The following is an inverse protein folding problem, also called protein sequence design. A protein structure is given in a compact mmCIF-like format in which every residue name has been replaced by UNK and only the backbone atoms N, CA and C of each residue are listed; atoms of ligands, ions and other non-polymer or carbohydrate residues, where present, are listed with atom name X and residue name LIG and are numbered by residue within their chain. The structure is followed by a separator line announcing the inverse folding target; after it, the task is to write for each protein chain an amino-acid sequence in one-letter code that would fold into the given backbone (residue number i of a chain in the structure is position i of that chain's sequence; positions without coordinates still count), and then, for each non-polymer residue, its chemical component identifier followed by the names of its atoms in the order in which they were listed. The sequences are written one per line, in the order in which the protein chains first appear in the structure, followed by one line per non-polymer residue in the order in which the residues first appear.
data_IF_082098555111
#
_entry.id   IF_082098555111
#
_cell.length_a   1.000
_cell.length_b   1.000
_cell.length_c   1.000
_cell.angle_alpha   90.00
_cell.angle_beta   90.00
_cell.angle_gamma   90.00
#
_symmetry.space_group_name_H-M   'P 1'
#
loop_
_entity.id
_entity.type
_entity.pdbx_description
1 polymer ?
#
# COMPACT_ATOMS: atom_id res chain seq x y z
N UNK A 1 12.22 -33.56 -103.39
CA UNK A 1 10.97 -33.35 -102.22
C UNK A 1 11.24 -33.82 -101.24
N UNK A 2 10.64 -32.95 -100.22
CA UNK A 2 11.25 -32.67 -98.88
C UNK A 2 11.83 -31.37 -98.88
N UNK A 3 12.03 -30.32 -98.62
CA UNK A 3 12.01 -29.79 -97.89
C UNK A 3 13.10 -28.90 -97.18
N UNK A 4 13.45 -27.47 -97.03
CA UNK A 4 12.84 -26.72 -96.47
C UNK A 4 13.38 -26.35 -94.63
N UNK A 5 13.79 -25.32 -94.30
CA UNK A 5 13.78 -24.15 -94.36
C UNK A 5 15.03 -23.68 -93.05
N UNK A 6 15.64 -22.52 -93.31
CA UNK A 6 16.49 -21.65 -92.62
C UNK A 6 15.80 -21.47 -90.94
N UNK A 7 16.51 -21.56 -90.20
CA UNK A 7 16.14 -21.07 -88.84
C UNK A 7 17.98 -20.17 -88.30
N UNK A 8 17.54 -19.28 -88.16
CA UNK A 8 18.77 -18.22 -87.04
C UNK A 8 19.45 -18.66 -86.09
N UNK A 9 20.55 -18.80 -86.31
CA UNK A 9 21.42 -18.71 -84.70
C UNK A 9 21.21 -17.49 -83.62
N UNK A 10 20.01 -17.17 -83.78
CA UNK A 10 19.92 -16.55 -82.33
C UNK A 10 20.76 -17.02 -80.84
N UNK A 11 21.30 -16.34 -80.18
CA UNK A 11 22.37 -16.08 -79.22
C UNK A 11 21.26 -16.38 -78.02
N UNK A 12 21.13 -17.77 -77.64
CA UNK A 12 20.19 -18.06 -76.24
C UNK A 12 20.72 -16.88 -74.92
N UNK A 13 19.71 -15.78 -74.84
CA UNK A 13 19.52 -15.09 -73.53
C UNK A 13 19.38 -16.33 -72.60
N UNK A 14 20.29 -16.35 -71.60
CA UNK A 14 19.79 -17.43 -70.61
C UNK A 14 18.99 -16.51 -69.70
N UNK A 15 17.50 -17.22 -70.01
CA UNK A 15 16.67 -16.27 -68.81
C UNK A 15 16.93 -17.40 -67.43
N UNK A 16 18.21 -15.87 -66.97
CA UNK A 16 18.39 -16.69 -65.46
C UNK A 16 17.18 -16.31 -65.00
N UNK A 17 16.47 -17.52 -64.78
CA UNK A 17 15.46 -17.91 -63.56
C UNK A 17 15.46 -16.98 -62.21
N UNK A 18 14.57 -16.15 -62.17
CA UNK A 18 14.49 -15.39 -60.61
C UNK A 18 14.83 -16.59 -59.78
N UNK A 19 16.05 -16.71 -59.37
CA UNK A 19 16.66 -17.28 -57.81
C UNK A 19 15.91 -16.22 -56.82
N UNK A 20 14.71 -17.42 -56.66
CA UNK A 20 14.08 -16.29 -55.60
C UNK A 20 14.89 -17.02 -54.41
N UNK A 21 15.72 -15.41 -53.85
CA UNK A 21 16.16 -15.49 -52.62
C UNK A 21 15.64 -16.45 -51.73
N UNK A 22 15.64 -17.67 -50.90
CA UNK A 22 14.86 -17.68 -50.32
C UNK A 22 14.90 -17.35 -48.96
N UNK A 23 13.73 -16.18 -48.78
CA UNK A 23 13.91 -15.36 -48.09
C UNK A 23 13.94 -16.09 -46.41
N UNK A 24 15.25 -16.11 -46.06
CA UNK A 24 15.68 -17.37 -45.29
C UNK A 24 14.84 -16.98 -43.52
N UNK A 25 13.58 -18.09 -43.49
CA UNK A 25 12.58 -18.07 -43.20
C UNK A 25 12.76 -18.11 -41.56
N UNK A 26 13.91 -18.55 -41.38
CA UNK A 26 14.46 -18.16 -40.01
C UNK A 26 15.01 -16.68 -39.80
N UNK A 27 15.50 -15.91 -40.52
CA UNK A 27 15.70 -14.21 -40.14
C UNK A 27 14.09 -14.23 -39.90
N UNK A 28 13.60 -13.92 -41.29
CA UNK A 28 11.44 -13.72 -41.63
C UNK A 28 10.82 -13.86 -39.72
N UNK A 29 11.06 -14.98 -39.27
CA UNK A 29 10.94 -15.55 -38.27
C UNK A 29 11.25 -14.75 -36.68
N UNK A 30 12.54 -14.94 -36.61
CA UNK A 30 12.89 -13.96 -35.56
C UNK A 30 12.96 -12.65 -35.52
N UNK A 31 12.76 -12.07 -36.78
CA UNK A 31 11.89 -10.60 -36.74
C UNK A 31 10.74 -10.36 -36.34
N UNK A 32 9.81 -11.83 -36.74
CA UNK A 32 8.21 -11.15 -36.49
C UNK A 32 8.18 -11.67 -35.04
N UNK A 33 9.01 -12.39 -34.44
CA UNK A 33 9.34 -12.63 -32.74
C UNK A 33 9.45 -11.72 -32.33
N UNK A 34 10.48 -10.75 -32.72
CA UNK A 34 11.02 -9.76 -32.09
C UNK A 34 9.98 -8.24 -31.99
N UNK A 35 9.65 -8.32 -32.83
CA UNK A 35 8.64 -7.19 -33.07
C UNK A 35 7.28 -7.37 -32.04
N UNK A 36 6.96 -8.77 -32.14
CA UNK A 36 5.76 -9.19 -30.96
C UNK A 36 6.26 -9.07 -29.50
N UNK A 37 7.47 -8.86 -29.42
CA UNK A 37 7.77 -8.83 -27.98
C UNK A 37 8.29 -7.29 -27.73
N UNK A 38 8.46 -6.50 -28.91
CA UNK A 38 8.71 -5.38 -28.82
C UNK A 38 7.32 -4.58 -28.42
N UNK A 39 6.24 -5.18 -29.19
CA UNK A 39 4.76 -4.41 -28.88
C UNK A 39 4.18 -4.96 -27.51
N UNK A 40 4.62 -6.16 -26.80
CA UNK A 40 4.21 -6.93 -25.56
C UNK A 40 5.26 -6.07 -25.03
N UNK A 41 6.28 -5.65 -24.79
CA UNK A 41 6.99 -4.37 -23.85
C UNK A 41 6.16 -2.78 -24.42
N UNK A 42 6.08 -2.47 -25.20
CA UNK A 42 5.07 -1.47 -24.90
C UNK A 42 3.81 -1.43 -24.44
N UNK A 43 3.04 -2.53 -24.60
CA UNK A 43 1.83 -2.49 -24.06
C UNK A 43 1.79 -2.66 -22.35
N UNK A 44 2.61 -3.74 -21.65
CA UNK A 44 3.58 -3.65 -20.73
C UNK A 44 3.81 -2.07 -20.02
N UNK A 45 4.54 -1.66 -20.81
CA UNK A 45 5.29 0.49 -20.35
C UNK A 45 3.47 0.85 -20.27
N UNK A 46 2.83 0.78 -21.29
CA UNK A 46 1.60 1.44 -20.89
C UNK A 46 1.15 1.48 -20.19
N UNK A 47 0.60 -0.31 -19.78
CA UNK A 47 0.16 -0.15 -18.43
C UNK A 47 0.30 -0.11 -17.19
N UNK A 48 1.53 -0.18 -17.04
CA UNK A 48 2.70 0.47 -15.86
C UNK A 48 2.66 1.88 -15.67
N UNK A 49 2.78 2.53 -16.97
CA UNK A 49 2.89 3.52 -16.91
C UNK A 49 1.55 4.58 -16.63
N UNK A 50 0.48 3.47 -16.93
CA UNK A 50 -1.13 4.62 -16.47
C UNK A 50 -1.09 4.47 -14.78
N UNK A 51 -0.21 5.85 -14.40
CA UNK A 51 0.10 5.85 -13.21
C UNK A 51 -1.19 7.27 -12.80
N UNK A 52 -2.81 6.37 -12.42
CA UNK A 52 -3.61 7.19 -11.85
C UNK A 52 -3.21 8.59 -10.71
N UNK A 53 -2.58 9.50 -11.19
CA UNK A 53 -2.86 10.19 -10.05
C UNK A 53 -3.81 10.64 -9.42
N UNK A 54 -4.00 10.10 -8.41
CA UNK A 54 -5.70 10.67 -7.37
C UNK A 54 -5.44 11.83 -7.16
N UNK A 55 -5.68 13.04 -7.49
CA UNK A 55 -5.83 14.39 -6.80
C UNK A 55 -6.86 15.00 -6.19
N UNK A 56 -7.94 14.03 -5.47
CA UNK A 56 -8.80 14.80 -4.75
C UNK A 56 -9.32 13.02 -4.03
N UNK A 57 -8.91 12.90 -2.69
CA UNK A 57 -8.49 11.80 -2.05
C UNK A 57 -9.46 12.55 -0.65
N UNK A 58 -10.32 11.68 -0.26
CA UNK A 58 -11.33 12.17 0.78
C UNK A 58 -10.68 12.69 2.38
N UNK A 59 -10.91 13.06 3.18
CA UNK A 59 -10.73 13.51 4.69
C UNK A 59 -10.84 12.13 5.20
N UNK A 60 -10.03 11.63 5.78
CA UNK A 60 -9.90 10.32 6.70
C UNK A 60 -10.93 10.27 8.24
N UNK A 61 -11.60 9.12 8.09
CA UNK A 61 -12.60 9.18 8.91
C UNK A 61 -11.52 8.96 10.19
N UNK A 62 -10.43 8.78 10.81
CA UNK A 62 -9.40 8.40 11.91
C UNK A 62 -9.23 9.59 11.99
N UNK A 63 -8.78 10.17 13.45
CA UNK A 63 -8.31 11.44 13.44
C UNK A 63 -7.14 11.33 14.02
N UNK A 64 -6.40 9.78 13.54
CA UNK A 64 -4.89 10.24 13.74
C UNK A 64 -3.96 11.23 13.24
N UNK A 65 -3.25 11.86 13.45
CA UNK A 65 -2.33 12.47 12.72
C UNK A 65 -1.59 11.79 11.79
N UNK A 66 -0.92 12.86 10.92
CA UNK A 66 -0.02 12.37 10.24
C UNK A 66 1.78 12.38 10.80
N UNK A 67 2.08 12.43 11.36
CA UNK A 67 3.44 12.52 12.62
C UNK A 67 2.61 11.81 13.95
N UNK A 68 3.21 10.55 14.28
CA UNK A 68 3.08 9.85 15.22
C UNK A 68 3.95 9.01 15.54
N UNK A 69 3.92 8.55 16.97
CA UNK A 69 4.77 7.44 17.10
C UNK A 69 3.73 6.06 17.63
N UNK A 70 4.40 5.01 17.39
CA UNK A 70 3.72 3.72 17.67
C UNK A 70 4.78 2.73 18.58
N UNK A 71 4.06 2.70 19.47
CA UNK A 71 4.61 2.01 20.62
C UNK A 71 4.14 0.27 21.11
N UNK A 72 4.49 -0.14 21.07
CA UNK A 72 4.40 -1.60 21.62
C UNK A 72 3.77 -1.46 23.12
N UNK A 73 2.16 -1.56 23.31
CA UNK A 73 1.94 -1.42 24.82
C UNK A 73 2.32 -2.49 25.76
N UNK A 74 2.45 -3.42 25.74
CA UNK A 74 2.90 -4.63 26.61
C UNK A 74 3.47 -6.01 26.16
N UNK A 75 4.08 -6.80 26.98
CA UNK A 75 5.13 -7.95 26.34
C UNK A 75 3.62 -9.00 26.60
N UNK A 76 2.77 -8.95 26.89
CA UNK A 76 1.25 -10.03 27.70
C UNK A 76 0.31 -9.71 26.58
N UNK A 77 1.02 -8.97 25.62
CA UNK A 77 -0.48 -8.79 24.42
C UNK A 77 -0.36 -8.25 23.52
N UNK A 78 -0.40 -8.52 21.73
CA UNK A 78 -0.36 -7.52 21.04
C UNK A 78 -0.81 -5.92 20.75
N UNK A 79 -0.63 -5.42 21.95
CA UNK A 79 -1.43 -4.41 20.96
C UNK A 79 -0.31 -3.08 21.36
N UNK A 80 -0.91 -2.22 20.36
CA UNK A 80 -0.18 -0.81 20.18
C UNK A 80 -1.08 0.25 20.78
N UNK A 81 0.41 1.19 20.79
CA UNK A 81 -0.08 2.65 21.10
C UNK A 81 0.03 3.88 20.58
N UNK A 82 -0.82 4.45 19.69
CA UNK A 82 -0.35 5.67 19.24
C UNK A 82 -0.47 6.69 19.60
N UNK A 83 0.93 7.14 19.97
CA UNK A 83 1.17 8.73 20.58
C UNK A 83 1.74 10.00 19.36
N UNK A 84 1.35 11.23 20.27
CA UNK A 84 1.90 12.30 19.17
C UNK A 84 1.94 13.53 19.88
N UNK A 85 2.39 14.51 19.65
CA UNK A 85 2.26 15.86 20.17
C UNK A 85 0.50 16.09 20.87
N UNK A 86 0.79 17.22 21.85
CA UNK A 86 -0.91 17.29 22.05
C UNK A 86 -0.98 18.94 21.39
N UNK A 87 -0.18 19.20 20.08
CA UNK A 87 -1.07 20.70 19.13
C UNK A 87 -2.11 19.89 18.31
N UNK A 88 -1.69 18.34 17.97
CA UNK A 88 -2.57 17.80 16.89
C UNK A 88 -3.88 17.09 17.38
N UNK A 89 -3.36 17.36 18.58
CA UNK A 89 -4.82 16.93 19.30
C UNK A 89 -5.85 17.86 19.50
N UNK A 90 -5.60 19.07 19.96
CA UNK A 90 -5.81 19.99 20.21
C UNK A 90 -6.68 20.83 18.99
N UNK A 91 -7.11 19.59 17.61
CA UNK A 91 -7.50 20.42 16.49
C UNK A 91 -8.08 21.43 16.63
N UNK A 92 -7.73 22.66 16.37
CA UNK A 92 -8.48 24.18 15.97
C UNK A 92 -7.51 25.51 16.51
N UNK A 93 -6.59 25.36 15.38
CA UNK A 93 -5.30 26.77 15.91
C UNK A 93 -6.17 28.31 15.68
N UNK A 94 -7.58 28.13 15.30
CA UNK A 94 -8.62 29.75 15.35
C UNK A 94 -9.69 29.67 16.66
N UNK A 95 -9.42 28.82 17.64
CA UNK A 95 -10.71 28.76 18.94
C UNK A 95 -9.94 28.15 19.88
N UNK A 96 -8.63 28.92 20.67
CA UNK A 96 -8.73 29.56 22.01
C UNK A 96 -6.94 29.91 21.54
N UNK A 97 -6.99 31.17 22.36
CA UNK A 97 -6.05 31.65 22.72
C UNK A 97 -5.26 30.78 24.12
N UNK A 98 -4.10 29.74 24.44
CA UNK A 98 -3.77 28.88 24.55
C UNK A 98 -3.50 29.82 26.48
N UNK A 99 -4.76 29.63 26.94
CA UNK A 99 -4.78 29.90 28.61
C UNK A 99 -3.55 29.12 29.07
N UNK A 100 -2.64 30.41 29.52
CA UNK A 100 -1.08 30.20 30.00
C UNK A 100 -1.83 29.77 31.20
N UNK A 101 -1.52 28.37 31.60
CA UNK A 101 -1.94 27.57 32.46
C UNK A 101 -0.07 27.37 32.82
N UNK A 102 0.41 28.27 33.04
CA UNK A 102 1.40 28.63 34.70
C UNK A 102 1.27 27.20 35.01
N UNK A 103 1.93 26.11 34.36
CA UNK A 103 2.61 24.62 35.03
C UNK A 103 3.42 23.74 34.38
N UNK A 104 4.45 23.22 34.74
CA UNK A 104 5.47 22.84 33.97
C UNK A 104 4.94 21.20 33.33
N UNK A 105 3.95 20.97 33.42
CA UNK A 105 3.15 19.29 33.36
C UNK A 105 2.39 18.69 32.21
N UNK A 106 2.59 19.44 30.92
CA UNK A 106 1.70 18.87 29.90
C UNK A 106 2.42 17.64 29.99
N UNK A 107 2.12 16.83 29.51
CA UNK A 107 2.51 15.34 28.94
C UNK A 107 3.06 15.80 27.48
N UNK A 108 4.79 14.99 26.97
CA UNK A 108 5.01 15.20 26.10
C UNK A 108 4.38 14.67 25.03
N UNK A 109 3.28 14.01 25.09
CA UNK A 109 2.96 13.09 24.47
C UNK A 109 1.72 12.49 25.02
N UNK A 110 0.15 12.60 24.19
CA UNK A 110 -0.77 12.53 24.24
C UNK A 110 -1.72 10.98 23.02
N UNK A 111 -2.04 10.36 24.09
CA UNK A 111 -2.29 9.16 23.48
C UNK A 111 -3.48 9.21 22.06
N UNK A 112 -3.24 8.73 21.08
CA UNK A 112 -4.63 9.05 19.93
C UNK A 112 -5.52 7.71 19.64
N UNK A 113 -4.87 6.73 19.79
CA UNK A 113 -5.29 5.21 19.30
C UNK A 113 -4.77 3.89 20.06
N UNK A 114 -5.74 3.03 20.78
CA UNK A 114 -5.11 1.63 20.60
C UNK A 114 -5.29 0.83 19.42
N UNK A 115 -4.54 0.15 19.14
CA UNK A 115 -4.57 -1.16 18.41
C UNK A 115 -4.66 -2.21 19.67
N UNK A 116 -5.88 -2.91 19.20
CA UNK A 116 -6.12 -4.15 20.32
C UNK A 116 -6.61 -5.19 19.45
N UNK A 117 -5.65 -6.80 19.87
CA UNK A 117 -6.56 -7.35 19.58
C UNK A 117 -7.01 -8.18 20.46
N UNK A 118 -8.45 -8.50 19.79
CA UNK A 118 -9.56 -9.45 20.57
C UNK A 118 -9.30 -10.63 20.89
N UNK A 119 -8.80 -11.10 22.28
CA UNK A 119 -8.38 -12.19 22.63
C UNK A 119 -8.87 -13.61 22.53
N UNK A 120 -10.70 -13.63 21.60
CA UNK A 120 -11.28 -14.65 21.09
C UNK A 120 -10.98 -14.58 19.87
N UNK A 121 -10.56 -13.96 18.47
CA UNK A 121 -10.63 -13.42 17.30
C UNK A 121 -8.85 -13.24 17.05
N UNK A 122 -7.96 -14.25 17.00
CA UNK A 122 -6.87 -14.19 16.16
C UNK A 122 -6.62 -13.84 14.94
N UNK A 123 -5.82 -12.93 14.37
CA UNK A 123 -6.02 -12.09 13.14
C UNK A 123 -6.62 -10.97 12.76
N UNK A 124 -7.54 -10.60 14.19
CA UNK A 124 -8.33 -9.30 13.83
C UNK A 124 -7.65 -7.93 14.46
N UNK A 125 -7.67 -7.07 14.29
CA UNK A 125 -7.34 -5.88 15.43
C UNK A 125 -8.52 -4.65 15.00
N UNK A 126 -8.78 -3.66 15.83
CA UNK A 126 -9.91 -3.11 16.21
C UNK A 126 -8.71 -1.86 16.70
N UNK A 127 -8.99 -0.43 15.97
CA UNK A 127 -8.47 0.50 16.19
C UNK A 127 -9.60 1.33 17.41
N UNK A 128 -9.29 1.81 18.73
CA UNK A 128 -9.81 2.80 19.48
C UNK A 128 -9.30 3.99 19.70
N UNK A 129 -10.10 5.01 18.68
CA UNK A 129 -9.47 6.29 19.23
C UNK A 129 -10.28 6.85 20.20
N UNK A 130 -9.16 7.86 20.62
CA UNK A 130 -9.52 8.48 21.55
C UNK A 130 -10.01 10.18 21.38
N UNK A 131 -11.42 10.34 21.43
CA UNK A 131 -11.73 12.25 21.20
C UNK A 131 -12.22 13.12 21.96
N UNK A 132 -11.85 13.86 21.71
CA UNK A 132 -12.13 15.19 22.49
C UNK A 132 -14.10 15.73 22.14
N UNK A 133 -14.65 15.13 22.75
CA UNK A 133 -16.04 16.23 22.71
C UNK A 133 -16.05 18.08 23.11
N UNK A 134 -16.98 18.54 22.29
CA UNK A 134 -16.76 19.84 22.59
C UNK A 134 -17.22 20.30 24.37
N UNK A 135 -17.18 19.68 25.07
CA UNK A 135 -17.16 19.88 26.56
C UNK A 135 -15.79 19.11 27.21
N UNK A 136 -14.57 18.62 26.27
CA UNK A 136 -13.52 19.17 27.07
C UNK A 136 -13.68 17.42 27.11
N UNK A 137 -14.08 16.38 27.58
CA UNK A 137 -14.15 15.11 27.87
C UNK A 137 -13.53 14.09 26.85
N UNK A 138 -12.53 13.12 27.09
CA UNK A 138 -12.12 12.19 26.29
C UNK A 138 -13.00 10.73 26.54
N UNK A 139 -13.54 10.24 25.12
CA UNK A 139 -14.47 9.14 25.11
C UNK A 139 -13.36 8.61 24.38
N UNK A 140 -13.63 6.85 24.11
CA UNK A 140 -13.03 6.17 22.91
C UNK A 140 -14.00 5.65 22.33
N UNK A 141 -13.58 5.44 21.01
CA UNK A 141 -14.53 5.62 19.84
C UNK A 141 -14.05 4.45 18.33
N UNK A 142 -14.68 3.50 18.34
CA UNK A 142 -13.98 1.86 17.11
C UNK A 142 -13.60 2.49 16.06
N UNK A 143 -12.94 3.01 15.32
CA UNK A 143 -12.82 3.41 13.96
C UNK A 143 -12.34 2.88 13.20
N UNK A 144 -12.07 1.80 13.72
CA UNK A 144 -11.29 0.62 11.98
C UNK A 144 -11.50 -0.58 12.34
N UNK A 145 -11.81 -1.50 12.04
CA UNK A 145 -12.30 -2.79 12.19
C UNK A 145 -11.35 -3.61 11.30
N UNK A 146 -10.05 -4.27 11.12
CA UNK A 146 -9.21 -4.87 10.35
C UNK A 146 -9.58 -6.84 10.67
N UNK A 147 -9.53 -7.50 9.15
CA UNK A 147 -9.22 -8.85 10.19
C UNK A 147 -7.92 -9.55 8.66
N UNK A 148 -7.14 -10.53 9.30
CA UNK A 148 -6.62 -11.13 8.04
C UNK A 148 -7.48 -12.46 7.72
N UNK A 149 -7.51 -11.86 5.87
CA UNK A 149 -8.77 -13.00 5.50
C UNK A 149 -8.45 -14.59 5.46
N UNK A 150 -7.00 -14.69 5.29
CA UNK A 150 -6.06 -16.09 5.59
C UNK A 150 -4.77 -15.90 5.89
N UNK A 151 -4.54 -17.25 7.04
CA UNK A 151 -3.42 -17.01 7.37
C UNK A 151 -2.26 -17.53 6.02
N UNK A 152 -2.56 -17.64 4.93
CA UNK A 152 -2.20 -18.48 4.01
C UNK A 152 -2.08 -17.27 2.76
N UNK A 153 -3.11 -16.33 2.87
CA UNK A 153 -3.33 -15.38 1.46
C UNK A 153 -2.42 -13.62 1.80
N UNK A 154 -1.84 -14.04 3.18
CA UNK A 154 -1.07 -12.17 3.41
C UNK A 154 -1.38 -11.30 3.03
N UNK A 155 -2.39 -11.15 2.93
CA UNK A 155 -3.63 -10.21 3.04
C UNK A 155 -4.78 -9.62 4.46
N UNK A 156 -4.23 -8.52 4.51
CA UNK A 156 -5.13 -7.53 5.35
C UNK A 156 -6.00 -7.13 4.79
N UNK A 157 -7.32 -7.35 5.37
CA UNK A 157 -8.43 -6.16 5.06
C UNK A 157 -9.06 -5.39 5.97
N UNK A 158 -9.12 -3.79 5.66
CA UNK A 158 -9.29 -3.02 6.66
C UNK A 158 -10.28 -2.23 6.58
N UNK A 159 -11.38 -2.33 7.56
CA UNK A 159 -12.52 -1.35 6.91
C UNK A 159 -12.31 -0.56 7.75
N UNK A 160 -12.47 0.78 7.73
CA UNK A 160 -12.63 1.84 8.37
C UNK A 160 -14.63 2.09 8.81
N UNK A 161 -14.74 1.75 10.32
CA UNK A 161 -16.31 1.86 10.77
C UNK A 161 -16.37 2.68 11.61
N UNK A 162 -17.28 3.77 11.06
CA UNK A 162 -18.14 4.87 11.96
C UNK A 162 -19.06 4.28 12.85
N UNK A 163 -18.22 4.08 14.32
CA UNK A 163 -19.65 3.51 15.33
C UNK A 163 -19.81 4.67 15.90
N UNK A 164 -21.07 5.35 16.07
CA UNK A 164 -22.17 6.10 16.49
C UNK A 164 -21.72 7.22 16.10
N UNK A 165 -21.69 8.15 15.12
CA UNK A 165 -22.69 9.35 14.94
C UNK A 165 -23.35 9.42 12.95
N UNK A 166 -24.46 9.56 13.41
CA UNK A 166 -25.16 9.18 11.72
C UNK A 166 -24.66 10.52 10.60
N UNK A 167 -24.31 12.01 11.60
CA UNK A 167 -23.94 13.40 11.42
C UNK A 167 -22.68 13.48 10.85
N UNK A 168 -21.54 12.49 11.18
CA UNK A 168 -20.28 12.48 10.40
C UNK A 168 -20.03 12.29 8.83
N UNK A 169 -21.30 11.86 8.44
CA UNK A 169 -21.79 11.29 6.69
C UNK A 169 -19.95 10.84 6.30
N UNK A 170 -19.60 9.83 6.82
CA UNK A 170 -18.25 9.09 6.74
C UNK A 170 -18.19 8.16 5.67
N UNK A 171 -17.06 8.91 4.33
CA UNK A 171 -16.45 7.60 3.34
C UNK A 171 -15.69 6.93 3.48
N UNK A 172 -16.59 5.99 3.64
CA UNK A 172 -15.74 4.75 4.10
C UNK A 172 -14.94 4.06 2.81
N UNK A 173 -14.29 4.24 3.03
CA UNK A 173 -13.30 3.61 1.47
C UNK A 173 -12.53 1.82 2.55
N UNK A 174 -12.91 1.19 2.12
CA UNK A 174 -12.35 -0.23 2.02
C UNK A 174 -10.36 -0.57 1.53
N UNK A 175 -9.81 -0.73 2.35
CA UNK A 175 -8.53 -1.35 2.45
C UNK A 175 -7.94 -2.25 2.38
N UNK A 176 -7.34 -2.90 1.52
CA UNK A 176 -6.66 -3.96 1.37
C UNK A 176 -5.14 -4.10 1.58
N UNK A 177 -4.46 -4.57 2.57
CA UNK A 177 -3.15 -4.55 2.46
C UNK A 177 -2.25 -6.04 1.90
N UNK A 178 -1.72 -6.17 0.81
CA UNK A 178 -0.91 -7.65 0.14
C UNK A 178 0.34 -7.40 0.50
N UNK A 179 1.08 -8.35 0.85
CA UNK A 179 2.57 -8.52 1.30
C UNK A 179 3.05 -9.69 0.61
N UNK A 180 4.19 -9.32 -0.82
CA UNK A 180 5.04 -10.70 -1.04
C UNK A 180 5.86 -11.18 0.21
N UNK A 181 6.50 -12.04 0.11
CA UNK A 181 7.45 -12.60 0.40
C UNK A 181 9.00 -11.72 1.00
N UNK A 182 9.32 -11.01 -0.19
CA UNK A 182 10.52 -9.94 -0.32
C UNK A 182 10.42 -8.85 0.45
N UNK A 183 8.74 -8.66 1.67
CA UNK A 183 8.83 -7.57 2.42
C UNK A 183 8.07 -6.33 1.98
N UNK A 184 8.46 -6.47 0.74
CA UNK A 184 7.25 -5.52 -0.36
C UNK A 184 5.80 -5.85 -0.45
N UNK A 185 5.26 -5.09 -0.71
CA UNK A 185 3.97 -5.28 -0.71
C UNK A 185 3.34 -3.94 -1.41
N UNK A 186 1.80 -3.78 -1.31
CA UNK A 186 0.34 -3.01 -2.27
C UNK A 186 -0.17 -2.51 -0.85
N UNK A 187 -0.60 -1.30 -1.44
CA UNK A 187 -2.04 -0.93 -0.74
C UNK A 187 -2.91 -0.64 -1.93
N UNK A 188 -4.15 -1.08 -1.46
CA UNK A 188 -5.48 -1.47 -2.65
C UNK A 188 -6.60 -0.70 -1.27
N UNK A 189 -7.37 0.07 -2.35
CA UNK A 189 -8.04 0.81 -2.10
C UNK A 189 -9.80 0.43 -3.02
N UNK A 190 -10.74 0.89 -2.23
CA UNK A 190 -12.30 0.64 -2.77
C UNK A 190 -12.84 1.32 -2.09
N UNK A 191 -13.26 2.44 -2.54
CA UNK A 191 -14.05 3.35 -1.82
C UNK A 191 -15.69 3.95 -3.08
N UNK A 192 -16.51 3.30 -2.70
CA UNK A 192 -17.95 3.26 -2.99
C UNK A 192 -18.48 4.88 -3.66
N UNK A 193 -18.33 5.80 -3.28
CA UNK A 193 -17.80 7.35 -3.08
C UNK A 193 -17.06 7.81 -4.79
N UNK A 194 -16.32 7.25 -5.24
CA UNK A 194 -15.92 7.23 -5.99
C UNK A 194 -16.43 6.58 -7.47
N UNK A 195 -17.03 6.02 -7.46
CA UNK A 195 -17.82 4.70 -7.98
C UNK A 195 -16.73 3.90 -8.57
N UNK A 196 -15.71 3.39 -7.36
CA UNK A 196 -14.80 1.94 -7.41
C UNK A 196 -15.58 0.64 -6.90
N UNK A 197 -15.57 0.02 -8.25
CA UNK A 197 -16.62 -1.37 -8.96
C UNK A 197 -15.38 -2.32 -8.16
N UNK A 198 -14.16 -1.71 -8.06
CA UNK A 198 -12.80 -3.02 -7.62
C UNK A 198 -11.71 -2.46 -6.91
N UNK A 199 -11.06 -3.23 -6.10
CA UNK A 199 -9.41 -2.67 -5.55
C UNK A 199 -8.89 -2.33 -6.71
N UNK A 200 -8.39 -1.15 -6.61
CA UNK A 200 -7.47 0.03 -7.17
C UNK A 200 -6.21 -0.17 -6.74
N UNK A 201 -5.02 -0.41 -6.87
CA UNK A 201 -3.54 -0.39 -6.19
C UNK A 201 -3.52 1.11 -6.43
N UNK A 202 -3.26 1.63 -4.93
CA UNK A 202 -2.88 3.13 -4.71
C UNK A 202 -1.57 3.15 -4.59
N UNK A 203 -1.02 2.63 -3.55
CA UNK A 203 0.29 2.56 -2.84
C UNK A 203 1.26 1.11 -3.09
N UNK A 204 2.68 1.57 -2.83
CA UNK A 204 3.22 0.59 -3.10
C UNK A 204 4.16 0.66 -1.42
N UNK A 205 4.51 0.03 -0.89
CA UNK A 205 5.65 -0.32 0.27
C UNK A 205 6.91 -1.22 0.20
N UNK A 206 7.74 -0.64 0.93
CA UNK A 206 9.05 -1.38 0.80
C UNK A 206 9.73 -1.38 1.97
N UNK A 207 10.18 -2.22 2.64
CA UNK A 207 11.59 -2.26 3.75
C UNK A 207 10.56 -3.25 4.90
N UNK A 208 11.27 -3.05 5.95
CA UNK A 208 11.01 -4.13 6.89
C UNK A 208 10.17 -3.56 8.13
N UNK A 209 9.82 -4.09 9.20
CA UNK A 209 9.15 -3.20 10.58
C UNK A 209 10.08 -2.88 11.48
N UNK A 210 11.35 -3.83 11.62
CA UNK A 210 12.42 -3.77 12.24
C UNK A 210 13.66 -2.73 12.08
N UNK A 211 13.58 -2.49 10.54
CA UNK A 211 14.66 -1.39 9.90
C UNK A 211 13.74 0.15 9.08
N UNK A 212 12.47 -0.46 9.42
CA UNK A 212 11.56 0.88 8.36
C UNK A 212 11.15 0.62 7.20
N UNK A 213 9.93 1.44 7.19
CA UNK A 213 9.33 1.34 6.30
C UNK A 213 9.02 2.41 5.14
N UNK A 214 9.13 2.55 3.42
CA UNK A 214 8.86 3.33 3.01
C UNK A 214 7.51 3.25 2.39
N UNK A 215 6.75 4.35 1.94
CA UNK A 215 5.04 4.10 1.61
C UNK A 215 5.55 5.02 0.42
N UNK A 216 5.34 4.51 -0.65
CA UNK A 216 5.73 5.55 -2.32
C UNK A 216 4.28 5.44 -3.38
N UNK A 217 4.13 5.95 -4.49
CA UNK A 217 2.94 5.68 -5.33
C UNK A 217 3.52 4.43 -6.09
N UNK A 218 2.53 4.83 -6.57
CA UNK A 218 2.03 2.83 -7.89
C UNK A 218 3.55 3.10 -8.58
N UNK A 219 3.86 4.49 -9.50
CA UNK A 219 4.65 4.38 -10.10
C UNK A 219 6.35 5.16 -8.90
N UNK A 220 6.36 5.04 -7.80
CA UNK A 220 7.50 5.18 -7.11
C UNK A 220 7.91 6.22 -6.96
N UNK A 221 7.53 7.56 -7.85
CA UNK A 221 7.83 8.64 -7.89
C UNK A 221 7.81 9.44 -7.02
N UNK A 222 6.64 9.54 -5.88
CA UNK A 222 6.60 10.31 -5.26
C UNK A 222 6.37 9.54 -3.85
N UNK A 223 6.98 9.87 -2.52
CA UNK A 223 6.90 9.05 -1.50
C UNK A 223 6.10 9.88 -0.23
N UNK A 224 5.00 9.14 -0.02
CA UNK A 224 4.14 9.09 -0.06
C UNK A 224 4.44 9.22 2.10
N UNK A 225 5.08 9.06 2.35
CA UNK A 225 5.83 8.87 4.24
C UNK A 225 6.69 7.51 4.19
N UNK A 226 6.81 7.29 5.62
CA UNK A 226 8.12 6.46 6.29
C UNK A 226 7.53 6.29 7.71
N UNK A 227 8.21 4.73 7.50
CA UNK A 227 8.22 4.59 9.57
C UNK A 227 9.68 3.89 9.68
N UNK A 228 10.26 4.99 11.10
CA UNK A 228 11.57 5.08 11.19
C UNK A 228 11.57 3.53 11.62
N UNK A 229 13.07 3.00 12.07
CA UNK A 229 13.32 1.78 12.68
C UNK A 229 13.22 1.53 13.83
N UNK A 230 12.69 0.76 14.10
CA UNK A 230 12.46 0.27 16.12
C UNK A 230 13.62 0.70 17.07
N UNK A 231 13.21 1.83 17.80
CA UNK A 231 14.50 1.40 18.70
C UNK A 231 14.64 0.50 19.79
N UNK A 232 15.61 -0.07 19.42
CA UNK A 232 15.79 -1.39 20.58
C UNK A 232 16.31 -1.25 21.65
N UNK A 233 16.03 -1.72 22.78
CA UNK A 233 16.06 -1.36 24.82
C UNK A 233 15.52 -0.15 25.17
N UNK A 234 14.39 -0.97 26.05
CA UNK A 234 13.91 -0.06 27.31
C UNK A 234 12.89 0.26 26.66
N UNK A 235 12.57 0.93 25.22
CA UNK A 235 11.45 1.79 24.50
C UNK A 235 10.18 0.59 24.35
N UNK A 236 10.29 -0.30 24.36
CA UNK A 236 8.77 -1.40 24.01
C UNK A 236 9.10 -0.90 22.52
N UNK A 237 9.83 -1.44 21.50
CA UNK A 237 10.22 -1.33 20.10
C UNK A 237 9.08 0.08 19.62
N UNK A 238 9.40 0.84 20.05
CA UNK A 238 8.75 3.03 19.54
C UNK A 238 9.76 2.83 18.45
N UNK A 239 8.61 3.17 17.09
CA UNK A 239 9.31 3.79 15.89
C UNK A 239 8.16 5.59 15.78
N UNK A 240 8.93 6.34 15.24
CA UNK A 240 8.29 7.42 14.22
C UNK A 240 7.49 6.74 12.88
N UNK A 241 5.85 7.41 12.87
CA UNK A 241 5.61 7.28 11.69
C UNK A 241 5.01 8.83 11.03
N UNK A 242 6.09 9.14 9.54
CA UNK A 242 5.03 9.76 8.59
C UNK A 242 4.83 10.00 7.85
N UNK A 243 3.50 10.30 7.44
CA UNK A 243 2.41 10.15 6.55
C UNK A 243 2.27 11.33 5.95
N UNK A 244 2.86 11.42 4.41
CA UNK A 244 2.02 13.36 3.40
C UNK A 244 1.03 13.01 3.39
N UNK A 245 -0.01 14.05 3.69
CA UNK A 245 -1.08 14.40 3.34
C UNK A 245 -1.69 14.10 1.79
N UNK A 246 -1.16 13.73 1.06
CA UNK A 246 -1.59 13.86 -0.33
C UNK A 246 -1.59 11.99 -0.54
N UNK A 247 -1.05 11.00 0.57
CA UNK A 247 -1.08 9.84 0.76
C UNK A 247 -2.14 9.68 0.36
N UNK A 248 -2.39 8.85 -0.82
CA UNK A 248 -3.88 7.77 -1.60
C UNK A 248 -4.45 7.08 -0.20
N UNK A 249 -4.04 7.17 1.47
CA UNK A 249 -4.72 6.24 2.35
C UNK A 249 -4.17 6.64 3.44
N UNK A 250 -4.96 6.29 4.44
CA UNK A 250 -5.08 7.12 5.75
C UNK A 250 -3.70 6.44 6.87
N UNK A 251 -3.70 7.47 7.30
CA UNK A 251 -2.59 7.81 8.21
C UNK A 251 -2.51 6.37 9.28
N UNK A 252 -3.41 5.78 9.27
CA UNK A 252 -2.93 4.50 10.32
C UNK A 252 -2.47 3.29 9.51
N UNK A 253 -2.69 3.52 8.19
CA UNK A 253 -2.47 2.11 7.43
C UNK A 253 -0.67 1.27 7.98
N UNK A 254 0.18 1.90 8.11
CA UNK A 254 1.27 2.00 8.64
C UNK A 254 1.71 1.23 9.91
N UNK A 255 1.02 1.45 10.79
CA UNK A 255 0.61 1.17 12.24
C UNK A 255 -0.05 -0.23 12.02
N UNK A 256 -0.96 -0.35 11.72
CA UNK A 256 -1.69 -1.61 11.48
C UNK A 256 -0.70 -2.94 10.45
N UNK A 257 -0.20 -2.48 9.61
CA UNK A 257 0.59 -3.25 9.16
C UNK A 257 1.75 -3.80 10.00
N UNK A 258 2.02 -2.41 10.98
CA UNK A 258 3.26 -3.24 12.13
C UNK A 258 2.78 -4.15 12.92
N UNK A 259 1.42 -3.49 12.97
CA UNK A 259 1.07 -4.96 14.51
C UNK A 259 0.61 -5.97 13.71
N UNK A 260 0.02 -6.70 12.57
CA UNK A 260 -0.23 -7.62 11.90
C UNK A 260 1.21 -7.93 11.16
N UNK A 261 2.48 -7.93 11.00
CA UNK A 261 3.81 -8.35 10.57
C UNK A 261 4.12 -8.61 11.50
N UNK A 262 4.17 -8.31 13.33
CA UNK A 262 4.36 -8.67 14.41
C UNK A 262 3.49 -9.79 14.87
N UNK A 263 2.30 -10.01 14.48
CA UNK A 263 1.53 -10.86 15.03
C UNK A 263 1.83 -12.45 14.22
N UNK A 264 1.94 -12.12 12.99
CA UNK A 264 2.32 -13.12 12.04
C UNK A 264 3.32 -13.54 12.14
N UNK A 265 4.82 -12.86 12.53
CA UNK A 265 5.86 -13.58 13.01
C UNK A 265 5.83 -14.05 14.46
N UNK A 266 5.12 -13.80 15.18
CA UNK A 266 5.11 -14.27 16.29
C UNK A 266 4.55 -15.91 16.19
N UNK A 267 3.37 -15.70 15.72
CA UNK A 267 2.54 -17.09 15.39
C UNK A 267 3.55 -17.87 14.57
N UNK A 268 4.28 -17.58 13.48
CA UNK A 268 5.49 -18.75 13.11
C UNK A 268 5.98 -19.23 13.98
N UNK A 269 7.07 -18.30 14.52
CA UNK A 269 7.99 -19.15 15.78
C UNK A 269 7.16 -19.70 16.62
N UNK A 270 6.10 -19.51 16.96
CA UNK A 270 4.96 -20.38 17.87
C UNK A 270 4.93 -21.83 17.05
N UNK A 271 4.28 -21.57 16.06
CA UNK A 271 4.31 -22.84 14.68
C UNK A 271 5.38 -23.63 15.16
N UNK A 272 6.49 -23.23 14.76
CA UNK A 272 7.71 -24.29 14.40
C UNK A 272 7.81 -24.74 15.80
N UNK A 273 8.13 -24.03 17.25
CA UNK A 273 8.33 -24.67 18.40
C UNK A 273 7.24 -25.91 18.59
N UNK A 274 6.59 -25.93 18.18
CA UNK A 274 5.08 -26.89 18.30
C UNK A 274 5.94 -28.60 17.29
N UNK A 275 6.60 -28.15 16.67
CA UNK A 275 7.31 -29.23 15.74
C UNK A 275 8.59 -29.81 16.21
N UNK A 276 9.00 -29.15 17.08
CA UNK A 276 10.28 -29.46 17.43
C UNK A 276 9.85 -30.30 19.02
#
# INVERSE_FOLDING_TARGET
MSDDINAERVPLLETQEDLQNPVDCKEQCCCCLFSIMMILLLIISVITNGGLSYTDLSTDISKIPYEYKLRYKSLWGYNYIIEGHPTEFNGDANSFSPIKSDNSNQPKFIKYAELIVPFWVYGNFNVIEFRRNQTGSVFPVSTVNSRIDNYLTNEIDIVFTASDDDDLKLESCEYRISWSWLLNGYIWRLCENLNESVFNQVAIFTGHPSLGLTFSSVDEKTNYGYSSRAAFFWDLYERDIFIDKAAPFPPIIPALYTAYYNYLEYMRQRNNRRED
#
